data_IF_125071075280
#
_entry.id   IF_125071075280
#
_cell.length_a   1.000
_cell.length_b   1.000
_cell.length_c   1.000
_cell.angle_alpha   90.00
_cell.angle_beta   90.00
_cell.angle_gamma   90.00
#
_symmetry.space_group_name_H-M   'P 1'
#
loop_
_entity.id
_entity.type
_entity.pdbx_description
1 polymer ?
#
# COMPACT_ATOMS: atom_id res chain seq x y z
N UNK A 1 26.45 -36.31 23.71
CA UNK A 1 26.01 -35.22 24.52
C UNK A 1 24.90 -34.87 23.44
N UNK A 2 23.78 -34.94 23.45
CA UNK A 2 22.83 -34.52 22.59
C UNK A 2 22.07 -33.01 22.77
N UNK A 3 22.66 -32.07 22.08
CA UNK A 3 22.14 -30.83 22.39
C UNK A 3 20.24 -30.69 22.36
N UNK A 4 19.98 -30.16 23.11
CA UNK A 4 18.51 -30.21 23.54
C UNK A 4 18.16 -29.25 22.06
N UNK A 5 17.67 -29.79 21.40
CA UNK A 5 15.89 -28.82 20.34
C UNK A 5 15.36 -27.87 20.95
N UNK A 6 15.46 -26.60 20.88
CA UNK A 6 14.56 -25.51 21.33
C UNK A 6 13.28 -25.50 20.71
N UNK A 7 12.30 -25.40 21.47
CA UNK A 7 11.23 -25.28 20.05
C UNK A 7 11.01 -23.88 19.26
N UNK A 8 10.50 -23.97 17.96
CA UNK A 8 10.46 -22.62 17.20
C UNK A 8 9.72 -21.79 18.03
N UNK A 9 11.06 -20.90 18.13
CA UNK A 9 9.87 -19.26 18.88
C UNK A 9 9.74 -18.24 17.32
N UNK A 10 8.45 -18.14 17.02
CA UNK A 10 8.11 -17.74 16.28
C UNK A 10 7.30 -18.32 15.08
N UNK A 11 6.37 -19.02 14.89
CA UNK A 11 5.95 -20.01 14.13
C UNK A 11 4.89 -19.17 12.92
N UNK A 12 5.07 -17.50 13.24
CA UNK A 12 3.86 -16.60 13.22
C UNK A 12 4.67 -16.12 11.80
N UNK A 13 4.07 -15.99 10.31
CA UNK A 13 4.48 -15.07 9.65
C UNK A 13 5.26 -14.03 9.34
N UNK A 14 6.14 -14.20 8.97
CA UNK A 14 7.01 -12.22 9.06
C UNK A 14 5.90 -11.13 8.70
N UNK A 15 5.54 -10.65 9.99
CA UNK A 15 4.64 -9.14 9.85
C UNK A 15 5.32 -8.46 8.75
N UNK A 16 4.99 -8.33 8.05
CA UNK A 16 5.20 -6.99 6.74
C UNK A 16 4.62 -6.46 7.50
N UNK A 17 6.05 -5.86 8.13
CA UNK A 17 5.87 -4.18 9.02
C UNK A 17 6.34 -3.57 7.33
N UNK A 18 5.46 -2.75 7.26
CA UNK A 18 5.74 -1.57 5.62
C UNK A 18 6.36 -0.75 6.41
N UNK A 19 7.25 -0.81 6.77
CA UNK A 19 8.42 0.77 7.02
C UNK A 19 8.36 1.55 5.53
N UNK A 20 7.20 2.95 5.95
CA UNK A 20 6.76 3.39 5.11
C UNK A 20 7.72 4.99 5.27
N UNK A 21 9.05 4.54 5.88
CA UNK A 21 9.75 5.64 5.87
C UNK A 21 10.55 5.73 4.43
N UNK A 22 10.67 4.44 3.68
CA UNK A 22 11.82 4.14 2.63
C UNK A 22 10.38 4.11 1.50
N UNK A 23 9.65 4.39 1.80
CA UNK A 23 8.26 4.57 0.40
C UNK A 23 7.76 5.61 0.27
N UNK A 24 8.05 6.23 -0.74
CA UNK A 24 8.01 7.25 -1.21
C UNK A 24 6.48 7.17 -1.92
N UNK A 25 5.16 7.82 -1.52
CA UNK A 25 4.16 7.38 -2.18
C UNK A 25 3.94 7.78 -3.72
N UNK A 26 4.30 7.47 -4.23
CA UNK A 26 4.58 7.80 -5.86
C UNK A 26 3.25 8.43 -6.52
N UNK A 27 2.66 9.67 -6.95
CA UNK A 27 1.64 10.15 -7.21
C UNK A 27 0.91 10.33 -8.41
N UNK A 28 2.37 10.57 -9.48
CA UNK A 28 2.08 10.81 -10.98
C UNK A 28 1.82 10.11 -11.75
N UNK A 29 0.81 10.16 -12.62
CA UNK A 29 0.75 9.17 -14.13
C UNK A 29 1.48 9.05 -14.72
N UNK A 30 2.88 9.91 -14.97
CA UNK A 30 3.70 9.66 -15.90
C UNK A 30 4.80 9.07 -14.73
N UNK A 31 4.89 8.60 -13.93
CA UNK A 31 6.01 7.69 -13.26
C UNK A 31 4.82 6.67 -12.66
N UNK A 32 4.00 6.49 -13.17
CA UNK A 32 3.40 4.93 -12.87
C UNK A 32 2.39 4.58 -13.63
N UNK A 33 2.48 3.10 -13.88
CA UNK A 33 1.24 2.66 -14.52
C UNK A 33 -0.17 2.46 -13.90
N UNK A 34 -0.09 2.22 -12.93
CA UNK A 34 -1.28 2.34 -11.91
C UNK A 34 -1.01 3.09 -11.02
N UNK A 35 -1.93 4.39 -10.71
CA UNK A 35 -1.87 5.40 -9.70
C UNK A 35 -2.47 5.24 -8.41
N UNK A 36 -2.42 5.11 -7.41
CA UNK A 36 -2.46 5.15 -6.39
C UNK A 36 -3.77 6.17 -5.50
N UNK A 37 -3.39 7.24 -6.20
CA UNK A 37 -4.14 8.50 -6.07
C UNK A 37 -4.87 9.35 -6.44
N UNK A 38 -6.33 9.66 -6.72
CA UNK A 38 -7.08 10.22 -7.92
C UNK A 38 -6.82 11.57 -7.83
N UNK A 39 -6.63 12.44 -8.66
CA UNK A 39 -6.91 13.72 -9.00
C UNK A 39 -8.27 14.64 -9.03
N UNK A 40 -9.51 13.19 -9.24
CA UNK A 40 -10.69 13.66 -8.86
C UNK A 40 -11.16 14.73 -7.73
N UNK A 41 -11.62 15.60 -7.72
CA UNK A 41 -12.76 16.63 -6.69
C UNK A 41 -13.84 15.59 -6.36
N UNK A 42 -14.42 14.71 -7.36
CA UNK A 42 -15.43 13.69 -6.78
C UNK A 42 -15.13 12.40 -6.61
N UNK A 43 -16.18 11.23 -5.82
CA UNK A 43 -15.79 10.44 -5.41
C UNK A 43 -15.33 9.87 -6.48
N UNK A 44 -14.46 8.75 -6.73
CA UNK A 44 -13.66 8.14 -7.52
C UNK A 44 -14.13 6.41 -6.92
N UNK A 45 -15.60 5.80 -7.63
CA UNK A 45 -15.57 4.18 -7.06
C UNK A 45 -15.81 3.47 -8.31
N UNK A 46 -14.91 3.71 -9.38
CA UNK A 46 -14.92 3.15 -10.44
C UNK A 46 -14.18 1.91 -9.86
N UNK A 47 -14.18 0.96 -10.05
CA UNK A 47 -14.16 -1.01 -9.91
C UNK A 47 -12.09 -1.11 -11.27
N UNK A 48 -11.75 -1.21 -10.47
CA UNK A 48 -10.21 -1.28 -11.72
C UNK A 48 -9.91 -2.09 -11.91
N UNK A 49 -9.43 -2.99 -13.05
CA UNK A 49 -8.56 -4.08 -12.93
C UNK A 49 -7.46 -4.16 -13.36
N UNK A 50 -6.46 -4.39 -12.87
CA UNK A 50 -5.02 -4.35 -13.40
C UNK A 50 -4.25 -5.55 -14.50
N UNK A 51 -4.01 -5.58 -14.97
CA UNK A 51 -3.37 -6.97 -15.64
C UNK A 51 -1.40 -6.82 -15.91
N UNK A 52 -0.80 -7.59 -15.38
CA UNK A 52 0.85 -7.27 -15.39
C UNK A 52 1.20 -8.79 -15.57
N UNK A 53 2.06 -9.59 -16.26
CA UNK A 53 2.99 -10.93 -16.55
C UNK A 53 1.92 -12.00 -15.62
N UNK A 54 0.63 -11.98 -16.42
CA UNK A 54 0.03 -13.00 -15.71
C UNK A 54 -1.01 -12.58 -14.55
N UNK A 55 -0.11 -11.87 -13.53
CA UNK A 55 -1.22 -11.57 -12.23
C UNK A 55 -2.15 -10.61 -12.71
N UNK A 56 -3.21 -10.57 -12.06
CA UNK A 56 -4.37 -10.26 -12.32
C UNK A 56 -4.68 -9.22 -10.84
N UNK A 57 -5.02 -8.24 -10.79
CA UNK A 57 -5.46 -7.15 -9.37
C UNK A 57 -6.52 -6.36 -9.89
N UNK A 58 -8.07 -6.60 -9.00
CA UNK A 58 -8.90 -5.60 -9.06
C UNK A 58 -8.90 -5.21 -8.14
N UNK A 59 -9.40 -3.77 -7.95
CA UNK A 59 -9.43 -2.47 -6.64
C UNK A 59 -10.67 -2.34 -6.87
N UNK A 60 -11.62 -2.30 -5.90
CA UNK A 60 -12.52 -2.08 -5.50
C UNK A 60 -12.67 -1.14 -4.53
N UNK A 61 -12.94 0.30 -5.12
CA UNK A 61 -12.69 1.45 -4.11
C UNK A 61 -14.17 1.29 -2.97
N UNK A 62 -14.00 2.16 -1.96
CA UNK A 62 -15.26 2.30 -0.74
C UNK A 62 -16.47 3.23 -1.26
N UNK A 63 -17.41 3.54 -0.93
CA UNK A 63 -18.38 4.41 -1.06
C UNK A 63 -17.82 5.89 -0.83
N UNK A 64 -16.77 6.18 -0.31
CA UNK A 64 -16.05 7.65 -0.31
C UNK A 64 -15.16 7.64 -1.45
N UNK A 65 -15.36 6.84 -2.58
CA UNK A 65 -14.36 6.38 -3.38
C UNK A 65 -12.50 6.49 -3.08
N UNK A 66 -12.16 6.27 -4.23
CA UNK A 66 -10.41 5.90 -4.02
C UNK A 66 -9.44 7.04 -3.52
N UNK A 67 -8.75 7.11 -2.90
CA UNK A 67 -7.77 7.96 -2.42
C UNK A 67 -7.61 9.01 -3.57
N UNK A 68 -7.57 10.46 -2.77
CA UNK A 68 -6.88 11.53 -3.43
C UNK A 68 -5.33 12.09 -3.38
N UNK A 69 -5.15 13.27 -3.94
CA UNK A 69 -3.98 13.75 -3.85
C UNK A 69 -3.67 14.69 -2.28
N UNK A 70 -5.20 15.26 -1.94
CA UNK A 70 -5.46 15.49 -0.34
C UNK A 70 -4.88 14.65 0.67
N UNK A 71 -5.40 13.39 0.57
CA UNK A 71 -5.31 12.08 1.82
C UNK A 71 -3.52 11.57 1.36
N UNK A 72 -2.71 11.97 0.20
CA UNK A 72 -1.56 11.79 0.12
C UNK A 72 -1.23 12.40 1.16
N UNK A 73 -1.24 13.80 0.93
CA UNK A 73 -0.65 14.96 2.11
C UNK A 73 -0.58 14.59 3.18
N UNK A 74 -1.94 14.57 3.44
CA UNK A 74 -2.22 14.17 5.48
C UNK A 74 -1.40 12.49 5.70
N UNK A 75 -1.15 11.95 4.41
CA UNK A 75 -0.59 10.55 5.17
C UNK A 75 1.26 10.89 4.92
N UNK A 76 1.44 11.83 3.72
CA UNK A 76 3.41 12.34 4.09
C UNK A 76 2.99 12.94 5.61
N UNK A 77 2.86 13.88 5.99
CA UNK A 77 2.99 14.90 7.12
C UNK A 77 2.44 13.78 8.27
N UNK A 78 1.78 12.70 8.40
CA UNK A 78 1.75 11.61 9.13
C UNK A 78 3.04 10.49 9.88
N UNK A 79 3.65 10.98 8.78
CA UNK A 79 4.71 9.79 8.20
C UNK A 79 6.00 10.61 8.76
N UNK A 80 5.98 11.58 8.37
CA UNK A 80 7.22 12.85 8.92
C UNK A 80 6.89 12.67 10.31
N UNK A 81 5.75 12.42 11.31
CA UNK A 81 5.89 12.74 12.68
C UNK A 81 5.88 11.58 13.60
N UNK A 82 6.11 10.20 12.53
CA UNK A 82 6.81 8.93 12.97
C UNK A 82 7.78 8.08 12.92
N UNK A 83 8.61 9.54 12.24
CA UNK A 83 10.03 9.36 11.96
C UNK A 83 10.95 10.03 12.72
#
# INVERSE_FOLDING_TARGET
>A
MTEPLLPIRHPEKDLFICDFGEVIPKSDIASMEHPLFTLSTKPDTAIRKYEHNDNTVTIAPSAYGRATIHDKDILIYCISQLM
#
